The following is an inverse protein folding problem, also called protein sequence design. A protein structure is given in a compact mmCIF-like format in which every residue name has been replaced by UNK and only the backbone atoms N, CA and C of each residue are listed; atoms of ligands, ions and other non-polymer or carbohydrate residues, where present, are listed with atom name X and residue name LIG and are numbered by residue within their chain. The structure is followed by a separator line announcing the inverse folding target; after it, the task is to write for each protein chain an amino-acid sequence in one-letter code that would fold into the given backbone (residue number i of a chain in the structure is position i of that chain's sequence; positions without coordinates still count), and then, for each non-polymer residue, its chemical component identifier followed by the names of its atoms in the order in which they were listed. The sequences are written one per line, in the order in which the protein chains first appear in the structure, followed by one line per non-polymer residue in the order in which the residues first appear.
data_IF_818825611422
#
_entry.id   IF_818825611422
#
_cell.length_a   1.000
_cell.length_b   1.000
_cell.length_c   1.000
_cell.angle_alpha   90.00
_cell.angle_beta   90.00
_cell.angle_gamma   90.00
#
_symmetry.space_group_name_H-M   'P 1'
#
loop_
_entity.id
_entity.type
_entity.pdbx_description
1 polymer ?
#
# COMPACT_ATOMS: atom_id res chain seq x y z
N UNK A 1 -41.62 0.97 0.97
CA UNK A 1 -41.11 0.08 2.23
C UNK A 1 -39.55 -0.38 1.77
N UNK A 2 -37.95 1.23 2.34
CA UNK A 2 -36.84 0.30 1.95
C UNK A 2 -36.79 -0.92 3.13
N UNK A 3 -36.24 -1.93 2.60
CA UNK A 3 -36.04 -3.06 3.07
C UNK A 3 -35.30 -3.02 4.43
N UNK A 4 -35.03 -3.70 5.21
CA UNK A 4 -34.29 -4.03 6.56
C UNK A 4 -32.95 -4.02 5.96
N UNK A 5 -32.98 -4.93 5.15
CA UNK A 5 -31.14 -5.00 4.68
C UNK A 5 -30.49 -3.66 4.15
N UNK A 6 -31.17 -2.75 2.98
CA UNK A 6 -30.73 -1.72 2.51
C UNK A 6 -30.20 -0.53 3.82
N UNK A 7 -31.38 -0.78 4.75
CA UNK A 7 -30.43 0.54 5.83
C UNK A 7 -29.26 0.35 6.47
N UNK A 8 -28.85 -1.16 6.70
CA UNK A 8 -27.53 -1.79 7.37
C UNK A 8 -26.66 -1.79 6.25
N UNK A 9 -26.48 -2.28 5.26
CA UNK A 9 -25.78 -1.45 3.91
C UNK A 9 -25.23 0.00 4.08
N UNK A 10 -25.95 0.80 4.12
CA UNK A 10 -26.27 2.48 4.41
C UNK A 10 -25.39 2.91 5.51
N UNK A 11 -25.57 1.86 6.38
CA UNK A 11 -24.85 1.94 8.01
C UNK A 11 -23.74 1.81 7.68
N UNK A 12 -23.20 0.90 7.28
CA UNK A 12 -22.17 0.07 7.31
C UNK A 12 -21.02 0.94 6.20
N UNK A 13 -21.83 1.28 5.15
CA UNK A 13 -20.87 2.85 4.20
C UNK A 13 -20.70 3.77 5.38
N UNK A 14 -21.08 4.20 5.57
CA UNK A 14 -20.93 5.71 6.31
C UNK A 14 -19.97 5.48 7.81
N UNK A 15 -20.18 4.03 8.15
CA UNK A 15 -19.18 3.80 9.49
C UNK A 15 -17.73 3.44 8.47
N UNK A 16 -17.86 2.91 7.40
CA UNK A 16 -16.31 2.58 6.34
C UNK A 16 -15.88 4.03 5.98
N UNK A 17 -16.58 5.12 5.85
CA UNK A 17 -16.13 6.22 5.30
C UNK A 17 -15.72 7.15 6.27
N UNK A 18 -16.08 6.98 7.48
CA UNK A 18 -15.45 7.49 8.83
C UNK A 18 -14.63 6.99 9.71
N UNK A 19 -14.32 5.67 8.89
CA UNK A 19 -13.24 4.93 9.17
C UNK A 19 -11.62 6.07 8.37
N UNK A 20 -11.90 5.60 7.10
CA UNK A 20 -11.22 6.31 6.12
C UNK A 20 -11.12 7.87 5.88
N UNK A 21 -11.59 8.67 6.94
CA UNK A 21 -11.59 10.11 6.43
C UNK A 21 -10.62 10.40 7.06
N UNK A 22 -10.40 11.21 6.17
CA UNK A 22 -8.98 12.15 5.94
C UNK A 22 -8.20 12.00 4.64
N UNK A 23 -8.40 10.37 4.98
CA UNK A 23 -7.35 10.12 3.52
C UNK A 23 -7.10 10.69 2.52
N UNK A 24 -5.96 10.86 1.87
CA UNK A 24 -5.98 11.91 0.14
C UNK A 24 -6.53 11.49 -0.94
N UNK A 25 -6.40 10.01 -0.96
CA UNK A 25 -7.17 9.32 -2.26
C UNK A 25 -8.79 8.84 -1.81
N UNK A 26 -9.01 9.07 -1.04
CA UNK A 26 -10.52 8.78 -0.37
C UNK A 26 -11.41 10.18 -0.42
N UNK A 27 -12.47 10.02 -1.21
CA UNK A 27 -13.33 11.31 -1.00
C UNK A 27 -13.57 11.46 0.58
N UNK A 28 -13.44 12.91 0.53
CA UNK A 28 -13.87 13.45 2.39
C UNK A 28 -15.32 13.12 2.74
N UNK A 29 -15.43 12.45 3.85
CA UNK A 29 -16.70 12.47 4.24
C UNK A 29 -17.22 13.33 5.38
N UNK A 30 -17.96 14.40 4.65
CA UNK A 30 -18.78 15.31 5.85
C UNK A 30 -19.58 14.67 6.71
N UNK A 31 -21.10 14.38 6.87
CA UNK A 31 -21.82 13.97 7.83
C UNK A 31 -22.65 13.10 6.81
N UNK A 32 -23.85 11.88 7.49
CA UNK A 32 -24.62 11.88 7.53
C UNK A 32 -26.15 12.17 8.13
N UNK A 33 -27.28 12.10 7.21
CA UNK A 33 -28.54 12.54 7.84
C UNK A 33 -29.27 11.31 7.07
N UNK A 34 -30.66 11.40 8.40
CA UNK A 34 -31.62 10.13 7.72
C UNK A 34 -32.95 11.31 7.89
N UNK A 35 -33.73 10.99 7.34
CA UNK A 35 -35.20 11.38 7.39
C UNK A 35 -36.42 9.91 6.99
N UNK A 36 -37.49 9.87 7.28
CA UNK A 36 -38.31 9.01 7.23
C UNK A 36 -38.07 8.02 5.77
N UNK A 37 -37.87 8.45 5.02
CA UNK A 37 -37.49 7.77 3.48
C UNK A 37 -36.14 7.57 2.99
N UNK A 38 -35.16 8.69 3.12
CA UNK A 38 -34.08 8.49 2.61
C UNK A 38 -32.94 8.49 3.93
N UNK A 39 -31.74 7.93 3.28
CA UNK A 39 -30.40 8.35 3.85
C UNK A 39 -29.80 9.30 2.89
N UNK A 40 -29.07 10.28 4.44
CA UNK A 40 -28.25 11.73 2.99
C UNK A 40 -26.87 11.37 3.43
N UNK A 41 -25.88 11.40 2.43
CA UNK A 41 -24.25 11.38 2.76
C UNK A 41 -23.69 12.42 2.11
N UNK A 42 -23.28 12.93 2.75
CA UNK A 42 -22.75 14.42 3.00
C UNK A 42 -21.47 14.17 2.26
N UNK A 43 -20.79 14.21 1.01
CA UNK A 43 -18.82 13.84 0.89
C UNK A 43 -18.87 14.96 -0.36
N UNK A 44 -17.22 15.00 -0.59
CA UNK A 44 -16.49 16.21 -0.88
C UNK A 44 -16.54 15.49 -2.66
N UNK A 45 -17.34 16.74 -3.26
CA UNK A 45 -17.14 17.21 -4.73
C UNK A 45 -16.38 16.85 -5.46
N UNK A 46 -16.05 16.04 -6.45
CA UNK A 46 -15.65 15.84 -7.31
C UNK A 46 -15.96 16.01 -8.65
N UNK A 47 -15.30 17.10 -9.05
CA UNK A 47 -15.58 17.43 -10.35
C UNK A 47 -14.76 17.31 -11.55
N UNK A 48 -13.98 16.06 -11.60
CA UNK A 48 -12.38 16.18 -12.90
C UNK A 48 -13.02 15.04 -13.22
N UNK A 49 -14.15 14.70 -13.51
CA UNK A 49 -14.68 12.95 -14.12
C UNK A 49 -14.22 11.66 -13.65
N UNK A 50 -14.72 10.56 -14.16
CA UNK A 50 -14.02 9.57 -14.02
C UNK A 50 -12.65 9.56 -14.79
N UNK A 51 -11.63 8.63 -13.99
CA UNK A 51 -10.69 8.19 -14.79
C UNK A 51 -10.28 7.62 -15.85
N UNK A 52 -11.39 6.52 -16.74
CA UNK A 52 -11.17 6.40 -17.93
C UNK A 52 -11.25 7.39 -18.97
N UNK A 53 -12.45 8.09 -18.53
CA UNK A 53 -13.05 9.34 -19.65
C UNK A 53 -11.98 10.77 -19.87
N UNK A 54 -11.29 10.58 -18.55
CA UNK A 54 -10.13 11.79 -18.43
C UNK A 54 -8.73 11.61 -19.31
N UNK A 55 -8.64 10.00 -19.20
CA UNK A 55 -7.12 9.60 -19.96
C UNK A 55 -7.67 9.61 -21.59
N UNK A 56 -8.77 9.64 -21.82
CA UNK A 56 -9.26 9.09 -23.04
C UNK A 56 -9.51 10.44 -23.77
N UNK A 57 -9.53 11.48 -22.99
CA UNK A 57 -10.14 13.06 -23.42
C UNK A 57 -8.75 13.34 -23.50
N UNK A 58 -7.48 12.88 -23.52
CA UNK A 58 -6.01 13.19 -24.00
C UNK A 58 -5.94 12.79 -25.01
N UNK A 59 -5.96 13.97 -26.35
CA UNK A 59 -6.15 13.58 -27.76
C UNK A 59 -5.06 13.48 -28.48
N UNK A 60 -3.94 13.57 -27.71
CA UNK A 60 -2.64 13.64 -28.98
C UNK A 60 -1.40 13.14 -28.10
N UNK A 61 -2.30 11.20 -28.01
CA UNK A 61 -0.88 9.97 -27.63
C UNK A 61 0.10 10.42 -26.34
N UNK A 62 -0.56 11.34 -25.50
CA UNK A 62 0.36 11.70 -24.38
C UNK A 62 0.41 11.03 -23.11
N UNK A 63 -0.44 10.44 -23.54
CA UNK A 63 -0.80 8.81 -22.02
C UNK A 63 0.32 7.66 -22.06
N UNK A 64 1.17 7.81 -20.68
CA UNK A 64 2.32 6.99 -20.52
C UNK A 64 2.31 5.96 -19.29
N UNK A 65 3.60 4.91 -19.73
CA UNK A 65 3.37 4.16 -18.38
C UNK A 65 3.66 5.15 -17.26
N UNK A 66 4.13 6.29 -17.06
CA UNK A 66 4.51 7.03 -16.51
C UNK A 66 3.16 7.65 -15.46
N UNK A 67 2.44 8.00 -16.85
CA UNK A 67 1.17 8.70 -15.97
C UNK A 67 0.27 7.43 -15.53
N UNK A 68 -0.14 6.74 -15.79
CA UNK A 68 -0.33 5.06 -15.60
C UNK A 68 0.03 4.49 -14.15
N UNK A 69 1.55 4.94 -13.61
CA UNK A 69 1.99 4.64 -12.57
C UNK A 69 1.99 5.53 -11.39
N UNK A 70 1.34 6.61 -12.24
CA UNK A 70 0.85 7.85 -11.22
C UNK A 70 -0.55 7.73 -10.32
N UNK A 71 -1.59 6.97 -11.57
CA UNK A 71 -2.54 6.74 -11.00
C UNK A 71 -3.28 5.51 -10.50
N UNK A 72 -2.18 4.27 -11.12
CA UNK A 72 -2.12 3.01 -10.09
C UNK A 72 -1.93 2.89 -8.70
N UNK A 73 -0.70 4.27 -8.32
CA UNK A 73 -0.27 4.06 -6.75
C UNK A 73 -1.56 4.83 -6.19
N UNK A 74 -1.71 5.96 -6.41
CA UNK A 74 -3.35 6.08 -6.01
C UNK A 74 -4.30 5.00 -5.43
N UNK A 75 -4.33 4.38 -6.77
CA UNK A 75 -5.24 3.51 -5.86
C UNK A 75 -4.83 2.33 -5.10
N UNK A 76 -3.61 1.97 -5.18
CA UNK A 76 -2.77 1.18 -4.43
C UNK A 76 -2.92 1.97 -2.85
N UNK A 77 -2.68 3.35 -2.67
CA UNK A 77 -3.20 3.52 -1.67
C UNK A 77 -4.50 3.33 -0.93
N UNK A 78 -5.28 4.20 -2.06
CA UNK A 78 -6.54 3.65 -0.85
C UNK A 78 -6.85 2.05 -0.72
N UNK A 79 -6.58 1.07 -1.73
CA UNK A 79 -6.22 -0.38 -1.22
C UNK A 79 -6.13 -0.57 0.21
N UNK A 80 -4.36 -0.28 0.12
CA UNK A 80 -3.66 0.01 0.95
C UNK A 80 -4.38 0.43 2.85
N UNK A 81 -4.98 1.50 2.57
CA UNK A 81 -5.44 2.38 3.45
C UNK A 81 -6.88 1.08 4.19
N UNK A 82 -7.62 0.77 2.83
CA UNK A 82 -8.64 -0.24 3.51
C UNK A 82 -8.26 -1.51 4.31
N UNK A 83 -7.26 -2.01 3.51
CA UNK A 83 -6.66 -3.35 3.97
C UNK A 83 -6.22 -2.79 5.57
N UNK A 84 -5.80 -1.87 6.24
CA UNK A 84 -4.90 -1.62 7.26
C UNK A 84 -6.25 -1.25 8.07
N UNK A 85 -7.09 -0.84 7.25
CA UNK A 85 -8.79 -0.81 8.91
C UNK A 85 -9.14 -1.97 8.77
N UNK A 86 -9.06 -3.23 7.95
CA UNK A 86 -9.06 -4.26 7.92
C UNK A 86 -10.57 -4.59 7.28
N UNK A 87 -10.71 -3.45 6.34
CA UNK A 87 -11.55 -3.65 5.31
C UNK A 87 -11.48 -3.44 4.17
N UNK A 88 -12.56 -4.27 3.31
CA UNK A 88 -11.98 -4.83 1.75
C UNK A 88 -12.87 -4.05 0.91
N UNK A 89 -13.22 -3.71 -0.33
CA UNK A 89 -13.60 -2.08 -1.22
C UNK A 89 -14.86 -3.70 -2.03
N UNK A 90 -14.44 -4.46 -2.41
CA UNK A 90 -15.27 -5.34 -3.39
C UNK A 90 -15.16 -4.62 -4.46
N UNK A 91 -15.21 -3.44 -5.20
CA UNK A 91 -15.92 -3.10 -6.05
C UNK A 91 -14.85 -1.64 -6.88
N UNK A 92 -13.49 -1.99 -6.70
CA UNK A 92 -12.12 -1.65 -7.28
C UNK A 92 -12.55 -1.31 -8.75
N UNK A 93 -13.18 -0.12 -9.46
CA UNK A 93 -13.15 -0.05 -11.07
C UNK A 93 -13.24 0.83 -11.20
N UNK A 94 -12.86 1.60 -12.44
CA UNK A 94 -12.45 2.66 -13.01
C UNK A 94 -13.72 3.71 -12.74
N UNK A 95 -14.97 3.60 -12.91
CA UNK A 95 -15.82 4.16 -12.34
C UNK A 95 -15.98 5.30 -10.98
N UNK A 96 -15.58 3.92 -10.13
CA UNK A 96 -15.63 4.58 -8.98
C UNK A 96 -14.07 5.00 -8.32
N UNK A 97 -13.53 6.11 -9.82
CA UNK A 97 -12.14 6.49 -9.36
C UNK A 97 -12.25 7.92 -9.82
N UNK A 98 -12.97 8.87 -9.29
CA UNK A 98 -13.33 10.53 -9.86
C UNK A 98 -11.76 11.16 -10.08
N UNK A 99 -11.67 12.13 -10.27
CA UNK A 99 -10.83 13.22 -10.33
C UNK A 99 -11.46 14.45 -9.32
N UNK A 100 -10.62 14.61 -8.12
CA UNK A 100 -10.90 15.91 -7.73
C UNK A 100 -11.35 16.94 -8.67
N UNK A 101 -10.89 17.67 -9.19
CA UNK A 101 -11.50 18.55 -10.10
C UNK A 101 -10.38 18.31 -11.44
N UNK A 102 -10.98 19.13 -12.42
CA UNK A 102 -10.73 19.40 -14.09
C UNK A 102 -9.09 19.84 -14.45
N UNK A 103 -8.14 19.81 -13.30
CA UNK A 103 -6.93 20.44 -13.00
C UNK A 103 -5.53 19.64 -13.25
N UNK A 104 -4.72 19.67 -14.10
CA UNK A 104 -3.93 18.49 -14.90
C UNK A 104 -3.36 17.41 -13.64
N UNK A 105 -2.77 18.08 -12.41
CA UNK A 105 -2.60 17.31 -11.29
C UNK A 105 -3.43 17.17 -10.20
N UNK A 106 -4.67 17.65 -10.51
CA UNK A 106 -5.82 16.94 -9.46
C UNK A 106 -5.55 15.57 -8.84
N UNK A 107 -5.77 15.51 -7.74
CA UNK A 107 -5.66 14.19 -6.82
C UNK A 107 -6.65 13.20 -7.24
N UNK A 108 -6.84 11.80 -7.49
CA UNK A 108 -7.54 10.89 -7.53
C UNK A 108 -8.33 10.37 -6.44
N UNK A 109 -9.73 10.39 -6.47
CA UNK A 109 -10.36 9.91 -5.15
C UNK A 109 -11.55 8.84 -5.37
N UNK A 110 -11.59 7.81 -4.78
CA UNK A 110 -11.93 6.85 -4.56
C UNK A 110 -13.19 7.38 -3.92
N UNK A 111 -14.38 6.78 -4.77
CA UNK A 111 -15.75 6.76 -4.34
C UNK A 111 -16.74 5.30 -4.40
N UNK A 112 -17.88 5.67 -3.63
CA UNK A 112 -18.76 4.09 -3.81
C UNK A 112 -17.78 3.03 -3.06
N UNK A 113 -18.53 3.27 -1.28
CA UNK A 113 -17.70 1.99 -0.51
C UNK A 113 -19.38 1.64 0.09
N UNK A 114 -20.19 1.18 -1.01
CA UNK A 114 -21.62 0.57 -0.82
C UNK A 114 -21.24 -0.90 -0.83
N UNK A 115 -20.56 -1.47 -1.62
CA UNK A 115 -20.21 -3.23 -1.70
C UNK A 115 -19.05 -3.39 -0.91
N UNK A 116 -18.50 -2.76 0.20
CA UNK A 116 -17.16 -2.88 1.04
C UNK A 116 -17.74 -3.57 2.69
N UNK A 117 -17.14 -4.08 3.14
CA UNK A 117 -17.09 -4.57 4.63
C UNK A 117 -16.16 -4.61 4.75
N UNK A 118 -16.08 -5.28 6.49
CA UNK A 118 -15.24 -4.93 7.24
C UNK A 118 -14.86 -6.79 7.21
N UNK A 119 -13.53 -7.02 7.46
CA UNK A 119 -13.01 -8.62 7.45
C UNK A 119 -12.79 -8.93 8.88
N UNK A 120 -13.98 -9.95 9.48
CA UNK A 120 -14.00 -10.06 10.88
C UNK A 120 -13.56 -11.84 10.61
N UNK A 121 -12.50 -12.12 12.14
CA UNK A 121 -12.41 -13.86 12.19
C UNK A 121 -13.60 -14.76 12.19
N UNK A 122 -13.48 -15.60 11.29
CA UNK A 122 -14.65 -16.49 11.29
C UNK A 122 -14.91 -16.28 9.86
N UNK A 123 -15.81 -14.71 9.76
CA UNK A 123 -16.37 -14.06 8.59
C UNK A 123 -16.24 -14.75 6.85
N UNK A 124 -17.14 -15.38 6.75
CA UNK A 124 -17.01 -16.11 5.06
C UNK A 124 -17.76 -14.94 4.22
N UNK A 125 -17.19 -14.60 3.04
CA UNK A 125 -18.04 -13.55 2.28
C UNK A 125 -18.50 -14.51 1.20
N UNK A 126 -19.55 -14.87 1.01
CA UNK A 126 -20.34 -16.18 0.87
C UNK A 126 -21.43 -15.42 -1.05
N UNK A 127 -21.04 -13.86 -1.38
CA UNK A 127 -21.69 -13.32 -2.06
C UNK A 127 -20.93 -13.43 -3.04
N UNK A 128 -21.29 -13.35 -4.41
CA UNK A 128 -20.50 -12.93 -5.71
C UNK A 128 -20.40 -11.10 -6.01
N UNK A 129 -19.91 -10.47 -5.51
CA UNK A 129 -20.28 -9.01 -5.91
C UNK A 129 -18.83 -8.17 -6.49
N UNK A 130 -19.47 -7.10 -7.24
CA UNK A 130 -18.48 -6.19 -7.78
C UNK A 130 -18.76 -7.02 -9.16
N UNK A 131 -18.06 -5.91 -9.75
CA UNK A 131 -18.10 -5.49 -11.51
C UNK A 131 -17.16 -6.78 -11.91
N UNK A 132 -18.39 -7.13 -13.06
CA UNK A 132 -17.83 -8.75 -13.88
C UNK A 132 -16.50 -8.82 -14.58
N UNK A 133 -15.77 -7.26 -15.29
CA UNK A 133 -15.07 -7.56 -16.05
C UNK A 133 -13.60 -7.34 -14.67
N UNK A 134 -13.63 -7.15 -13.59
CA UNK A 134 -12.44 -6.86 -12.34
C UNK A 134 -12.30 -7.42 -11.81
N UNK A 135 -13.70 -8.05 -10.87
CA UNK A 135 -13.90 -9.59 -10.39
C UNK A 135 -12.56 -10.72 -10.08
N UNK A 136 -12.94 -10.78 -9.19
CA UNK A 136 -11.07 -11.63 -8.89
C UNK A 136 -11.67 -12.89 -8.88
N UNK A 137 -11.07 -14.00 -9.18
CA UNK A 137 -11.19 -15.37 -9.76
C UNK A 137 -11.37 -15.80 -8.13
N UNK A 138 -10.69 -15.82 -6.79
CA UNK A 138 -11.75 -15.91 -5.53
C UNK A 138 -12.34 -15.41 -4.96
N UNK A 139 -13.15 -14.44 -5.80
CA UNK A 139 -14.58 -14.11 -5.16
C UNK A 139 -15.48 -15.09 -6.36
N UNK A 140 -15.41 -15.23 -7.04
CA UNK A 140 -15.95 -16.23 -7.91
C UNK A 140 -16.45 -17.68 -7.62
N UNK A 141 -15.03 -18.14 -6.22
CA UNK A 141 -14.86 -19.16 -5.72
C UNK A 141 -15.82 -19.00 -3.81
N UNK A 142 -16.29 -18.01 -3.84
CA UNK A 142 -17.33 -17.32 -2.79
C UNK A 142 -15.90 -17.20 -1.35
N UNK A 143 -14.60 -16.21 -2.10
CA UNK A 143 -13.37 -16.34 -0.98
C UNK A 143 -13.45 -15.08 -1.55
N UNK A 144 -13.64 -13.95 -0.31
CA UNK A 144 -13.19 -12.78 -1.11
C UNK A 144 -12.14 -11.82 0.00
N UNK A 145 -11.01 -11.25 -0.04
CA UNK A 145 -10.01 -11.28 0.59
C UNK A 145 -9.61 -9.63 0.43
N UNK A 146 -8.39 -8.85 0.34
CA UNK A 146 -7.53 -7.80 0.49
C UNK A 146 -6.91 -8.17 -0.65
N UNK A 147 -6.76 -9.74 -1.12
CA UNK A 147 -6.05 -9.74 -2.64
C UNK A 147 -7.33 -9.71 -3.47
N UNK A 148 -8.38 -9.18 -3.72
CA UNK A 148 -9.39 -9.20 -4.43
C UNK A 148 -9.28 -7.62 -4.88
N UNK A 149 -8.86 -6.89 -4.32
CA UNK A 149 -9.11 -5.65 -4.51
C UNK A 149 -7.52 -5.17 -5.91
N UNK A 150 -6.68 -5.82 -5.02
CA UNK A 150 -5.42 -5.94 -5.73
C UNK A 150 -5.54 -6.38 -7.25
N UNK A 151 -6.65 -7.60 -7.17
CA UNK A 151 -6.11 -8.41 -8.29
C UNK A 151 -7.27 -6.97 -9.03
N UNK A 152 -8.49 -6.61 -8.95
CA UNK A 152 -8.99 -5.58 -9.40
C UNK A 152 -8.26 -4.35 -10.33
N UNK A 153 -7.53 -3.52 -9.11
CA UNK A 153 -6.26 -2.31 -9.27
C UNK A 153 -5.19 -3.17 -11.06
N UNK A 154 -5.26 -4.85 -11.04
CA UNK A 154 -4.16 -5.84 -11.84
C UNK A 154 -4.68 -5.33 -13.18
N UNK A 155 -6.24 -5.25 -13.26
CA UNK A 155 -7.30 -5.26 -14.59
C UNK A 155 -7.21 -4.11 -14.77
N UNK A 156 -7.48 -2.89 -14.11
CA UNK A 156 -7.59 -1.48 -14.22
C UNK A 156 -6.15 -1.29 -15.03
N UNK A 157 -5.05 -1.46 -14.48
CA UNK A 157 -3.59 -1.32 -14.76
C UNK A 157 -3.50 -2.12 -16.13
N UNK A 158 -3.80 -3.14 -16.22
CA UNK A 158 -3.83 -4.10 -17.80
C UNK A 158 -4.54 -2.80 -18.86
N UNK A 159 -5.60 -2.57 -18.72
CA UNK A 159 -6.21 -1.36 -19.52
C UNK A 159 -5.69 -0.08 -19.98
N UNK A 160 -5.45 0.12 -18.66
CA UNK A 160 -4.41 1.47 -18.68
C UNK A 160 -3.55 1.36 -19.51
N UNK A 161 -2.96 0.53 -19.55
CA UNK A 161 -1.36 0.51 -20.20
C UNK A 161 -1.64 -0.30 -21.88
N UNK A 162 -2.84 -1.18 -22.20
CA UNK A 162 -2.93 -1.52 -23.45
C UNK A 162 -4.39 -0.91 -24.22
N UNK A 163 -4.87 -0.20 -23.47
CA UNK A 163 -6.62 -0.10 -23.85
C UNK A 163 -7.50 -1.31 -24.05
N UNK A 164 -7.06 -2.13 -23.41
CA UNK A 164 -8.11 -3.80 -22.91
C UNK A 164 -8.22 -4.75 -22.84
N UNK A 165 -9.02 -5.08 -22.28
CA UNK A 165 -9.70 -6.03 -21.11
C UNK A 165 -8.59 -7.52 -20.75
N UNK A 166 -8.18 -7.69 -20.20
CA UNK A 166 -7.36 -9.09 -19.78
C UNK A 166 -8.45 -9.87 -19.89
N UNK A 167 -9.37 -10.31 -19.69
CA UNK A 167 -10.74 -11.03 -19.95
C UNK A 167 -11.55 -10.85 -20.63
N UNK A 168 -11.85 -11.32 -21.84
CA UNK A 168 -13.59 -10.96 -22.59
C UNK A 168 -14.37 -12.27 -23.25
N UNK A 169 -15.56 -11.77 -23.11
CA UNK A 169 -16.35 -12.55 -23.40
C UNK A 169 -17.79 -11.68 -23.56
N UNK A 170 -18.70 -12.38 -24.84
CA UNK A 170 -20.11 -11.72 -25.34
C UNK A 170 -21.17 -11.88 -23.45
N UNK A 171 -20.60 -12.26 -22.53
CA UNK A 171 -21.76 -12.72 -22.03
C UNK A 171 -20.89 -12.84 -19.96
N UNK A 172 -21.61 -12.82 -19.20
CA UNK A 172 -20.80 -12.69 -17.91
C UNK A 172 -20.39 -13.61 -17.47
N UNK A 173 -21.31 -14.89 -17.63
CA UNK A 173 -20.42 -16.26 -17.45
C UNK A 173 -19.07 -16.80 -18.42
N UNK A 174 -19.15 -16.26 -19.40
CA UNK A 174 -17.78 -16.37 -20.28
C UNK A 174 -17.08 -15.67 -20.04
N UNK A 175 -17.39 -14.33 -19.43
CA UNK A 175 -15.80 -13.59 -18.13
C UNK A 175 -15.73 -14.50 -17.39
N UNK A 176 -16.56 -15.25 -16.56
CA UNK A 176 -16.22 -15.21 -15.10
C UNK A 176 -14.94 -16.65 -15.71
N UNK A 177 -15.47 -17.76 -16.67
CA UNK A 177 -14.48 -18.37 -17.01
C UNK A 177 -13.50 -18.05 -17.79
N UNK A 178 -13.35 -16.95 -18.72
CA UNK A 178 -12.33 -16.36 -18.80
C UNK A 178 -10.83 -15.89 -17.56
N UNK A 179 -11.65 -15.38 -16.54
CA UNK A 179 -11.17 -15.33 -15.12
C UNK A 179 -10.45 -16.23 -14.63
N UNK A 180 -10.85 -17.33 -14.81
CA UNK A 180 -10.52 -18.88 -13.58
C UNK A 180 -9.88 -18.90 -14.74
N UNK A 181 -9.96 -19.76 -15.96
CA UNK A 181 -9.22 -20.59 -16.83
C UNK A 181 -7.84 -20.09 -17.71
N UNK A 182 -7.85 -18.87 -18.30
CA UNK A 182 -7.05 -18.19 -18.90
C UNK A 182 -5.98 -16.82 -18.12
N UNK A 183 -5.18 -17.37 -19.04
CA UNK A 183 -3.83 -15.72 -18.53
C UNK A 183 -4.50 -14.98 -19.23
N UNK A 184 -3.72 -13.42 -18.81
CA UNK A 184 -3.89 -12.34 -19.90
C UNK A 184 -2.92 -12.56 -21.05
N UNK A 185 -3.28 -11.56 -21.87
CA UNK A 185 -2.33 -11.84 -23.06
C UNK A 185 -1.21 -10.52 -23.33
N UNK A 186 -0.05 -10.68 -23.06
CA UNK A 186 1.08 -9.83 -22.84
C UNK A 186 1.71 -9.66 -24.44
N UNK A 187 1.31 -10.44 -25.51
CA UNK A 187 1.68 -10.50 -26.99
C UNK A 187 1.41 -9.87 -27.77
N UNK A 188 -0.19 -9.29 -27.90
CA UNK A 188 -0.31 -8.05 -28.87
C UNK A 188 -0.11 -7.52 -28.58
N UNK A 189 -0.03 -5.87 -29.58
CA UNK A 189 0.53 -4.20 -29.69
C UNK A 189 -1.02 -3.66 -28.70
N UNK A 190 -0.40 -2.74 -27.96
CA UNK A 190 1.26 -2.57 -27.86
C UNK A 190 1.57 -3.12 -26.78
N UNK A 191 1.76 -4.53 -26.27
CA UNK A 191 2.93 -4.77 -25.23
C UNK A 191 3.96 -4.92 -25.63
N UNK A 192 4.55 -5.52 -26.72
CA UNK A 192 6.00 -5.80 -27.19
C UNK A 192 6.59 -4.46 -27.42
N UNK A 193 5.75 -3.00 -26.95
CA UNK A 193 6.84 -1.82 -26.46
C UNK A 193 6.78 -1.09 -25.10
N UNK A 194 5.53 -2.26 -24.38
CA UNK A 194 5.66 -1.77 -23.29
C UNK A 194 6.99 -2.36 -22.38
N UNK A 195 7.40 -1.83 -20.71
CA UNK A 195 8.68 -1.98 -20.62
C UNK A 195 8.07 -3.26 -19.73
N UNK A 196 8.96 -4.46 -19.39
CA UNK A 196 9.23 -5.68 -18.90
C UNK A 196 9.06 -5.12 -17.81
N UNK A 197 9.16 -4.15 -16.90
CA UNK A 197 9.01 -4.22 -15.11
C UNK A 197 7.48 -3.40 -15.25
N UNK A 198 6.64 -3.07 -15.66
CA UNK A 198 5.33 -2.55 -15.91
C UNK A 198 4.59 -4.21 -16.27
N UNK A 199 5.28 -5.19 -17.37
CA UNK A 199 4.43 -6.44 -17.57
C UNK A 199 5.02 -6.89 -15.93
N UNK A 200 5.82 -6.70 -15.91
CA UNK A 200 6.15 -7.95 -14.46
C UNK A 200 5.34 -7.13 -12.96
N UNK A 201 4.58 -6.12 -13.16
CA UNK A 201 4.45 -5.55 -12.21
C UNK A 201 2.54 -6.06 -12.41
N UNK A 202 2.17 -5.59 -13.15
CA UNK A 202 0.54 -6.33 -13.98
C UNK A 202 0.52 -7.77 -13.56
N UNK A 203 1.68 -8.73 -13.96
CA UNK A 203 1.85 -10.03 -14.25
C UNK A 203 1.57 -10.70 -11.76
N UNK A 204 2.03 -9.70 -11.26
CA UNK A 204 2.40 -9.56 -9.77
C UNK A 204 0.81 -9.77 -9.49
N UNK A 205 -0.11 -7.96 -9.84
CA UNK A 205 -1.24 -8.37 -9.38
C UNK A 205 -2.60 -9.17 -9.81
N UNK A 206 -2.43 -9.67 -11.12
CA UNK A 206 -2.80 -10.60 -11.55
C UNK A 206 -2.55 -12.39 -11.58
N UNK A 207 -2.76 -12.48 -10.19
CA UNK A 207 -1.74 -13.90 -10.19
C UNK A 207 -3.63 -14.59 -9.04
N UNK A 208 -3.73 -15.71 -9.47
CA UNK A 208 -4.76 -16.72 -9.32
C UNK A 208 -4.96 -17.19 -7.96
N UNK A 209 -3.59 -17.23 -7.49
CA UNK A 209 -3.69 -18.44 -6.55
C UNK A 209 -2.41 -17.27 -5.27
N UNK A 210 -2.18 -16.64 -4.32
CA UNK A 210 -1.08 -15.85 -3.96
C UNK A 210 -0.30 -17.20 -3.49
N UNK A 211 -0.66 -18.48 -2.92
CA UNK A 211 -0.20 -19.07 -2.37
C UNK A 211 0.95 -19.96 -3.58
N UNK A 212 0.43 -19.89 -4.54
CA UNK A 212 1.56 -20.38 -5.78
C UNK A 212 2.65 -18.63 -5.95
N UNK A 213 2.37 -17.51 -5.78
CA UNK A 213 3.18 -16.83 -5.50
C UNK A 213 4.01 -16.94 -4.70
N UNK A 214 3.96 -17.22 -3.37
CA UNK A 214 4.84 -17.62 -2.04
C UNK A 214 5.90 -18.63 -2.69
N UNK A 215 5.18 -19.83 -3.65
CA UNK A 215 6.09 -20.80 -4.93
C UNK A 215 6.96 -20.34 -5.45
N UNK A 216 6.89 -19.28 -6.11
CA UNK A 216 7.70 -18.48 -7.22
C UNK A 216 8.66 -17.35 -6.52
N UNK A 217 8.63 -17.10 -5.36
CA UNK A 217 10.12 -16.26 -4.52
C UNK A 217 10.66 -17.61 -4.31
N UNK A 218 12.13 -16.82 -4.26
CA UNK A 218 12.82 -17.51 -3.86
C UNK A 218 13.29 -18.22 -2.53
N UNK A 219 13.81 -18.95 -2.08
CA UNK A 219 14.08 -18.81 -0.27
C UNK A 219 14.49 -18.00 0.43
N UNK A 220 15.28 -16.53 -0.24
CA UNK A 220 15.92 -15.14 0.62
C UNK A 220 14.55 -14.44 0.38
N UNK A 221 13.66 -14.31 -0.65
CA UNK A 221 12.53 -13.36 -0.45
C UNK A 221 11.70 -14.15 0.53
N UNK A 222 11.29 -15.28 0.11
CA UNK A 222 10.54 -16.16 1.67
C UNK A 222 10.95 -16.16 2.84
N UNK A 223 12.05 -15.97 3.06
CA UNK A 223 13.15 -15.79 4.65
C UNK A 223 12.52 -14.27 4.90
N UNK A 224 12.89 -13.41 3.81
CA UNK A 224 12.54 -11.79 4.21
C UNK A 224 11.08 -11.55 3.95
N UNK A 225 10.37 -11.96 3.87
CA UNK A 225 8.58 -11.63 3.92
C UNK A 225 8.30 -12.79 5.15
N UNK A 226 9.01 -13.64 5.73
CA UNK A 226 8.82 -14.36 6.40
C UNK A 226 9.12 -13.37 7.87
N UNK A 227 10.05 -13.17 7.82
CA UNK A 227 10.91 -12.02 8.81
C UNK A 227 10.43 -11.25 8.83
N UNK A 228 9.71 -10.24 8.49
CA UNK A 228 9.18 -9.20 7.56
C UNK A 228 7.56 -9.26 8.88
N UNK A 229 7.17 -10.51 8.51
CA UNK A 229 5.69 -10.82 9.25
C UNK A 229 6.51 -10.99 10.42
N UNK A 230 7.04 -11.93 10.86
CA UNK A 230 7.31 -11.80 12.16
C UNK A 230 7.85 -10.89 12.91
N UNK A 231 8.10 -9.90 12.56
CA UNK A 231 8.92 -8.78 13.17
C UNK A 231 7.33 -7.64 12.88
N UNK A 232 5.98 -8.02 12.40
CA UNK A 232 4.86 -7.33 13.07
C UNK A 232 4.12 -7.69 13.74
N UNK A 233 3.72 -9.00 13.17
CA UNK A 233 3.52 -10.10 14.19
C UNK A 233 4.01 -10.42 15.92
N UNK A 234 3.64 -9.23 16.52
CA UNK A 234 4.61 -9.28 17.80
C UNK A 234 3.89 -10.07 19.01
N UNK A 235 2.72 -10.08 18.85
CA UNK A 235 1.86 -11.05 19.75
C UNK A 235 2.32 -12.66 19.40
N UNK A 236 2.89 -12.80 17.80
CA UNK A 236 2.68 -14.26 17.55
C UNK A 236 1.76 -14.58 17.66
N UNK A 237 0.44 -13.91 17.01
CA UNK A 237 -0.72 -15.04 16.97
C UNK A 237 -1.04 -15.28 15.70
N UNK A 238 0.16 -15.47 15.08
CA UNK A 238 0.02 -15.84 13.13
C UNK A 238 -0.72 -14.38 12.26
N UNK A 239 -1.29 -13.24 12.66
CA UNK A 239 -1.96 -12.61 12.11
C UNK A 239 -1.23 -11.04 12.65
N UNK A 240 -1.22 -10.52 11.65
CA UNK A 240 -0.79 -8.34 11.96
C UNK A 240 -2.49 -8.21 12.72
N UNK A 241 -2.22 -7.33 13.77
CA UNK A 241 -3.30 -6.79 14.12
C UNK A 241 -3.75 -5.25 13.85
N UNK A 242 -4.24 -4.54 14.40
CA UNK A 242 -4.30 -3.08 13.59
C UNK A 242 -3.53 -2.44 15.20
N UNK A 243 -3.69 -2.93 16.39
CA UNK A 243 -2.81 -1.93 17.28
C UNK A 243 -1.00 -2.23 16.91
N UNK A 244 -0.47 -3.40 16.67
CA UNK A 244 1.10 -3.71 15.67
C UNK A 244 0.58 -2.92 14.96
N UNK A 245 0.10 -2.34 13.71
CA UNK A 245 0.34 -1.71 12.92
C UNK A 245 0.16 -0.31 13.10
N UNK A 246 -0.22 0.05 14.23
CA UNK A 246 -0.40 1.54 14.74
C UNK A 246 0.63 1.82 15.28
N UNK A 247 1.34 0.89 15.64
CA UNK A 247 2.72 0.76 16.76
C UNK A 247 4.62 1.40 15.41
N UNK A 248 3.78 0.73 14.36
CA UNK A 248 4.73 1.46 13.34
C UNK A 248 4.89 2.75 12.91
N UNK A 249 3.63 2.96 13.18
CA UNK A 249 3.55 4.80 12.75
C UNK A 249 3.89 5.62 13.32
N UNK A 250 4.74 5.80 13.52
CA UNK A 250 6.09 6.60 14.42
C UNK A 250 5.56 7.91 14.13
N UNK A 251 5.27 8.69 13.69
CA UNK A 251 4.98 10.05 13.21
C UNK A 251 3.00 10.27 13.38
N UNK A 252 2.35 9.35 13.84
CA UNK A 252 1.07 9.44 14.16
C UNK A 252 0.12 9.89 13.52
N UNK A 253 0.50 10.00 12.17
CA UNK A 253 -0.55 10.08 10.71
C UNK A 253 -1.24 9.32 10.72
N UNK A 254 -1.99 7.95 10.86
CA UNK A 254 -2.19 7.32 10.62
C UNK A 254 -2.46 5.88 9.65
N UNK A 255 -0.72 6.08 9.37
CA UNK A 255 -0.12 5.34 8.44
C UNK A 255 1.22 4.72 8.36
N UNK A 256 1.15 3.81 7.66
CA UNK A 256 3.07 3.28 7.89
C UNK A 256 3.17 3.38 6.40
N UNK A 257 4.19 4.43 5.98
CA UNK A 257 4.79 4.69 5.20
C UNK A 257 6.14 3.72 4.97
N UNK A 258 6.63 3.52 3.66
CA UNK A 258 7.82 2.79 3.26
C UNK A 258 9.40 2.32 4.27
N UNK A 259 9.39 3.78 4.59
CA UNK A 259 10.40 3.78 5.61
C UNK A 259 9.79 3.82 6.80
N UNK A 260 8.95 3.60 8.02
CA UNK A 260 8.59 3.26 8.80
C UNK A 260 8.54 1.75 9.08
N UNK A 261 7.41 1.03 8.17
CA UNK A 261 7.91 -0.14 7.54
C UNK A 261 8.74 -0.38 7.64
N UNK A 262 9.81 0.06 6.92
CA UNK A 262 11.19 -0.39 7.77
C UNK A 262 12.13 -0.17 9.09
N UNK A 263 11.87 0.64 9.03
CA UNK A 263 11.94 1.11 10.43
C UNK A 263 11.50 0.42 11.52
N UNK A 264 10.38 -0.40 11.42
CA UNK A 264 9.80 -0.90 12.57
C UNK A 264 10.56 -2.69 11.78
N UNK A 265 10.51 -2.84 10.89
CA UNK A 265 11.58 -4.09 10.72
C UNK A 265 13.20 -3.89 11.29
N UNK A 266 13.44 -3.03 11.58
CA UNK A 266 14.91 -2.53 11.97
C UNK A 266 15.01 -2.33 13.30
N UNK A 267 13.70 -1.94 13.87
CA UNK A 267 13.93 -1.68 15.24
C UNK A 267 13.69 -2.87 16.28
N UNK A 268 12.98 -3.98 15.75
CA UNK A 268 12.51 -5.51 16.43
C UNK A 268 13.70 -5.84 16.76
N UNK A 269 15.31 -5.46 15.73
CA UNK A 269 16.36 -6.27 16.06
C UNK A 269 17.11 -5.70 16.46
N UNK A 270 16.60 -4.55 18.04
CA UNK A 270 17.28 -3.45 19.07
C UNK A 270 17.31 -5.03 20.51
N UNK A 271 15.93 -5.53 20.45
CA UNK A 271 15.55 -5.91 21.88
C UNK A 271 16.32 -7.60 22.07
N UNK A 272 17.05 -8.38 20.78
CA UNK A 272 17.42 -9.62 21.19
C UNK A 272 18.62 -9.74 20.38
N UNK A 273 19.45 -9.33 20.19
CA UNK A 273 20.87 -9.79 19.49
C UNK A 273 22.16 -9.03 20.51
N UNK A 274 21.99 -8.07 21.67
CA UNK A 274 23.21 -7.67 22.07
C UNK A 274 24.39 -8.64 22.45
N UNK A 275 25.64 -8.52 21.69
CA UNK A 275 26.59 -9.05 21.21
C UNK A 275 26.76 -10.33 20.55
N UNK A 276 25.61 -10.53 19.59
CA UNK A 276 25.88 -11.65 18.50
C UNK A 276 26.72 -11.24 17.33
N UNK A 277 27.42 -12.31 16.79
CA UNK A 277 28.44 -12.21 15.48
C UNK A 277 27.47 -12.35 14.31
N UNK A 278 25.99 -12.26 14.66
CA UNK A 278 24.97 -12.35 13.53
C UNK A 278 24.66 -10.41 13.00
N UNK A 279 24.46 -9.75 14.28
CA UNK A 279 24.95 -8.39 14.44
C UNK A 279 26.07 -7.71 13.98
N UNK A 280 27.26 -8.46 14.01
CA UNK A 280 28.60 -7.85 13.58
C UNK A 280 28.47 -8.36 12.14
N UNK A 281 27.95 -9.28 11.53
CA UNK A 281 27.99 -9.94 10.13
C UNK A 281 26.56 -8.92 9.29
N UNK A 282 25.81 -8.16 9.92
CA UNK A 282 24.43 -7.64 9.10
C UNK A 282 24.94 -6.08 9.05
N UNK A 283 25.88 -5.56 10.29
CA UNK A 283 26.17 -4.13 10.23
C UNK A 283 27.39 -4.91 8.85
N UNK A 284 27.93 -5.29 8.63
CA UNK A 284 29.21 -5.67 7.44
C UNK A 284 28.52 -5.40 6.43
N UNK A 285 27.66 -6.32 6.16
CA UNK A 285 26.94 -6.51 4.96
C UNK A 285 25.93 -5.26 4.26
N UNK A 286 25.58 -4.21 5.48
CA UNK A 286 25.10 -3.06 5.42
C UNK A 286 26.09 -2.14 4.90
N UNK A 287 27.19 -1.74 5.71
CA UNK A 287 28.10 -0.99 5.46
C UNK A 287 28.83 -1.21 3.73
N UNK A 288 28.75 -2.78 3.85
CA UNK A 288 29.80 -3.09 2.19
C UNK A 288 28.59 -2.83 1.05
N UNK A 289 27.09 -2.27 1.41
CA UNK A 289 26.33 -2.00 0.36
C UNK A 289 26.94 -0.05 0.25
N UNK A 290 27.11 0.59 1.43
CA UNK A 290 27.51 2.25 1.14
C UNK A 290 29.20 2.09 0.77
N UNK A 291 29.82 1.11 1.02
CA UNK A 291 31.09 0.87 0.55
C UNK A 291 31.67 0.43 -0.59
N UNK A 292 31.28 1.53 -1.80
CA UNK A 292 30.96 0.93 -3.19
C UNK A 292 32.16 0.60 -3.84
N UNK A 293 33.64 1.28 -3.51
CA UNK A 293 34.86 1.32 -3.70
C UNK A 293 35.44 -0.50 -3.04
N UNK A 294 34.73 -0.12 -1.70
CA UNK A 294 35.58 -1.63 -1.05
C UNK A 294 36.50 -0.88 -0.20
N UNK A 295 36.85 0.15 -0.04
CA UNK A 295 38.05 1.07 0.46
C UNK A 295 38.01 0.55 2.48
N UNK A 296 36.66 0.06 2.81
CA UNK A 296 36.65 -0.09 4.08
C UNK A 296 36.43 1.23 4.79
N UNK A 297 35.73 2.07 4.01
CA UNK A 297 35.40 3.45 4.52
C UNK A 297 34.09 3.97 3.53
N UNK A 298 33.27 4.52 4.10
CA UNK A 298 32.12 4.96 3.55
C UNK A 298 32.16 6.73 3.28
N UNK A 299 32.11 7.34 2.33
CA UNK A 299 32.57 8.76 1.57
C UNK A 299 31.24 9.25 1.58
N UNK A 300 30.97 10.80 1.81
CA UNK A 300 30.56 11.31 1.47
C UNK A 300 29.91 11.25 -0.17
N UNK A 301 30.12 10.95 -0.75
CA UNK A 301 29.89 10.57 -2.29
C UNK A 301 28.85 9.33 -2.52
N UNK A 302 29.67 8.40 -1.73
CA UNK A 302 28.88 6.80 -1.40
C UNK A 302 28.02 7.04 -1.28
N UNK A 303 27.80 7.02 -0.09
CA UNK A 303 26.48 8.33 0.84
C UNK A 303 25.30 8.46 -0.20
N UNK A 304 25.79 9.55 -0.79
CA UNK A 304 24.83 10.19 -1.47
C UNK A 304 24.38 9.43 -2.67
N UNK A 305 25.17 8.75 -3.66
CA UNK A 305 24.87 7.62 -4.60
C UNK A 305 23.48 6.79 -3.97
N UNK A 306 23.88 6.47 -2.68
CA UNK A 306 22.82 5.23 -2.29
C UNK A 306 21.96 5.56 -1.38
N UNK A 307 21.54 6.62 -0.89
CA UNK A 307 20.67 7.19 -0.25
C UNK A 307 19.59 8.65 -0.93
N UNK A 308 19.56 8.65 -1.73
CA UNK A 308 18.90 9.40 -2.79
C UNK A 308 18.63 10.88 -2.03
N UNK A 309 19.43 11.09 -0.56
CA UNK A 309 18.61 12.59 -0.07
C UNK A 309 19.26 13.61 -0.68
N UNK A 310 18.15 14.72 -1.44
CA UNK A 310 18.52 15.72 -1.90
C UNK A 310 18.31 17.06 -0.73
N UNK A 311 19.92 16.94 -0.50
CA UNK A 311 19.83 17.59 1.33
C UNK A 311 21.56 17.81 1.30
N UNK A 312 21.69 18.37 2.66
CA UNK A 312 23.20 18.77 3.01
C UNK A 312 23.34 17.22 4.03
N UNK A 313 24.05 16.55 3.75
CA UNK A 313 24.83 14.99 4.18
C UNK A 313 25.99 15.56 5.86
N UNK A 314 26.11 16.33 5.52
CA UNK A 314 27.01 17.55 6.73
C UNK A 314 26.66 16.82 8.16
N UNK A 315 25.35 17.40 8.84
CA UNK A 315 24.89 16.77 9.68
C UNK A 315 24.82 15.60 10.42
N UNK A 316 25.15 14.38 9.53
CA UNK A 316 25.01 13.00 9.22
C UNK A 316 26.68 12.68 9.74
N UNK A 317 27.10 13.47 8.70
CA UNK A 317 28.86 13.45 8.63
C UNK A 317 28.97 13.43 9.97
N UNK A 318 28.82 14.99 10.47
CA UNK A 318 29.14 15.67 12.05
C UNK A 318 28.78 15.00 13.47
N UNK A 319 27.76 13.73 13.15
CA UNK A 319 27.36 12.89 14.02
C UNK A 319 28.31 11.52 14.21
N UNK A 320 28.70 11.21 13.12
CA UNK A 320 29.30 9.66 12.68
C UNK A 320 30.29 9.33 12.43
N UNK A 321 31.14 10.54 11.96
CA UNK A 321 32.93 10.65 11.90
C UNK A 321 33.61 11.46 13.21
N UNK A 322 33.45 10.26 13.93
CA UNK A 322 34.05 10.74 15.48
C UNK A 322 35.22 10.89 15.00
N UNK A 323 36.39 10.61 14.52
CA UNK A 323 38.09 10.73 14.17
C UNK A 323 37.95 11.86 13.16
N UNK A 324 37.33 12.41 12.81
CA UNK A 324 37.35 13.41 11.62
C UNK A 324 38.16 13.41 10.89
N UNK A 325 38.09 12.28 9.97
CA UNK A 325 38.91 12.24 9.14
C UNK A 325 38.05 12.18 7.51
N UNK A 326 37.12 13.05 7.60
CA UNK A 326 35.92 13.03 6.64
C UNK A 326 35.26 11.95 5.98
N UNK A 327 35.14 10.83 6.53
CA UNK A 327 34.83 9.19 6.21
C UNK A 327 34.05 8.69 7.11
N UNK A 328 33.28 8.04 6.98
CA UNK A 328 32.85 6.72 8.03
C UNK A 328 32.79 5.35 8.42
N UNK A 329 34.03 4.52 9.09
CA UNK A 329 34.68 3.63 9.10
C UNK A 329 33.89 2.88 9.68
N UNK A 330 33.90 1.32 9.57
CA UNK A 330 32.70 0.38 10.17
C UNK A 330 32.56 0.63 11.39
N UNK A 331 33.53 1.14 12.15
CA UNK A 331 33.11 0.99 13.67
C UNK A 331 32.64 2.15 14.15
N UNK A 332 32.31 3.26 13.20
CA UNK A 332 32.23 4.53 13.79
C UNK A 332 30.17 4.76 13.02
N UNK A 333 30.51 3.65 11.44
CA UNK A 333 29.18 3.46 11.41
C UNK A 333 28.45 2.37 12.30
N UNK A 334 28.85 1.71 12.50
CA UNK A 334 27.99 0.91 14.30
C UNK A 334 27.90 1.50 15.25
N UNK A 335 28.74 2.65 15.60
CA UNK A 335 28.18 3.66 16.80
C UNK A 335 27.32 4.29 16.23
N UNK A 336 27.08 5.00 15.31
CA UNK A 336 26.09 5.98 14.87
C UNK A 336 24.54 5.17 14.95
N UNK A 337 24.67 3.64 14.37
CA UNK A 337 23.63 2.79 14.72
C UNK A 337 23.29 2.39 16.00
N UNK A 338 24.02 2.76 17.25
CA UNK A 338 23.83 2.13 18.35
C UNK A 338 23.52 3.61 19.47
N UNK A 339 23.61 5.11 18.81
CA UNK A 339 23.62 6.05 19.70
C UNK A 339 22.09 6.43 19.13
N UNK A 340 21.73 6.12 17.94
CA UNK A 340 20.12 6.19 17.27
C UNK A 340 19.10 5.80 18.09
N UNK A 341 19.94 4.84 18.62
CA UNK A 341 18.79 3.69 19.41
C UNK A 341 18.82 4.21 20.50
N UNK A 342 19.56 5.06 21.29
CA UNK A 342 19.14 5.81 22.63
C UNK A 342 18.52 6.65 22.86
N UNK A 343 18.49 8.04 21.88
CA UNK A 343 18.01 9.05 21.71
C UNK A 343 16.37 9.63 21.76
N UNK A 344 16.02 8.13 21.61
CA UNK A 344 14.24 7.81 22.01
C UNK A 344 13.82 7.75 22.70
N UNK A 345 14.73 7.37 24.03
CA UNK A 345 14.22 7.57 25.70
C UNK A 345 15.05 8.96 26.37
N UNK A 346 14.19 9.69 25.99
CA UNK A 346 13.78 11.00 27.20
C UNK A 346 12.54 11.41 27.70
N UNK A 347 12.26 11.13 28.78
CA UNK A 347 11.02 11.55 29.00
C UNK A 347 10.86 13.02 29.85
N UNK A 348 9.65 13.46 29.03
CA UNK A 348 9.14 14.83 29.58
C UNK A 348 8.63 14.75 30.70
N UNK A 349 9.02 15.77 31.41
CA UNK A 349 8.84 16.09 33.07
C UNK A 349 7.09 16.23 33.49
N UNK A 350 6.90 15.29 34.61
CA UNK A 350 4.90 15.39 34.66
C UNK A 350 4.55 16.82 35.16
N UNK A 351 3.42 16.71 35.05
CA UNK A 351 2.56 17.29 36.07
C UNK A 351 1.42 18.81 34.95
N UNK A 352 0.24 18.41 34.83
CA UNK A 352 -1.12 18.83 35.86
C UNK A 352 -2.14 18.17 35.80
N UNK A 353 -2.70 17.45 36.12
CA UNK A 353 -4.37 17.17 36.48
C UNK A 353 -5.63 17.96 35.62
N UNK A 354 -6.32 17.04 34.77
CA UNK A 354 -7.43 17.26 34.60
C UNK A 354 -8.77 18.43 34.71
N UNK A 355 -10.29 18.60 34.25
CA UNK A 355 -10.65 17.85 33.11
C UNK A 355 -11.05 18.60 31.85
N UNK A 356 -11.74 17.52 31.36
CA UNK A 356 -13.12 17.24 30.95
C UNK A 356 -14.33 16.73 29.53
N UNK A 357 -15.19 15.56 29.87
CA UNK A 357 -15.77 15.20 29.21
C UNK A 357 -15.68 16.27 27.45
N UNK A 358 -16.03 15.62 26.18
CA UNK A 358 -17.35 14.60 26.20
C UNK A 358 -17.18 13.33 25.49
#
# INVERSE_FOLDING_TARGET
MILPVAVEDVKREVKILQALKGHENVVNFHNAYEDDSYVYIVMELCEGGELLDRILAKKDSRYTEKDAAIVVRQMLKVAAECHLHGLVHRDMKPENFLFKSTEENSPLKATDFGLSDFIEPGKKFHDIVGSAYYVAPEVLKRKSGPESDVWSIGVITYILLCGRRPFWDRTEDGIFREVLRNKPDFRRKPWPSISNSAKDFVKKLLVKDPHALASTLDEDELANLRDQFQAIDVDKSGSISLDEMRQIDSNTDGLVDFTEFVAATLHVHQMEEHDSEKWRLRCKAAFDKFDVDGDGYITPEELRMHTGLRGSIEPLLEEADIDKDGRISLSEFRKLLRTASMSSNVPSPSGIRNPQKF
#
